data_IF_465494223276
#
_entry.id   IF_465494223276
#
_cell.length_a   1.000
_cell.length_b   1.000
_cell.length_c   1.000
_cell.angle_alpha   90.00
_cell.angle_beta   90.00
_cell.angle_gamma   90.00
#
_symmetry.space_group_name_H-M   'P 1'
#
loop_
_entity.id
_entity.type
_entity.pdbx_description
1 polymer ?
#
# COMPACT_ATOMS: atom_id res chain seq x y z
N UNK A 1 -22.61 -8.83 12.64
CA UNK A 1 -22.44 -7.36 12.39
C UNK A 1 -21.24 -7.50 11.98
N UNK A 2 -20.63 -6.83 10.75
CA UNK A 2 -19.65 -7.04 9.95
C UNK A 2 -18.42 -5.68 10.82
N UNK A 3 -17.27 -5.30 10.80
CA UNK A 3 -16.00 -4.78 11.53
C UNK A 3 -15.57 -4.24 9.76
N UNK A 4 -15.48 -2.55 9.88
CA UNK A 4 -14.57 -2.42 8.82
C UNK A 4 -13.53 -0.69 9.61
N UNK A 5 -12.80 -0.91 8.54
CA UNK A 5 -11.64 0.35 8.66
C UNK A 5 -12.07 1.16 8.35
N UNK A 6 -11.71 3.04 8.38
CA UNK A 6 -11.57 3.66 7.22
C UNK A 6 -10.38 4.62 8.00
N UNK A 7 -9.29 4.83 6.76
CA UNK A 7 -8.68 5.46 7.12
C UNK A 7 -8.85 6.69 6.70
N UNK A 8 -8.19 8.04 7.18
CA UNK A 8 -8.38 9.33 6.31
C UNK A 8 -7.09 10.38 6.79
N UNK A 9 -6.92 11.14 5.79
CA UNK A 9 -6.63 12.03 5.69
C UNK A 9 -6.98 13.20 6.76
N UNK A 10 -5.89 13.64 7.43
CA UNK A 10 -5.98 14.59 8.75
C UNK A 10 -6.15 16.09 8.42
N UNK A 11 -6.55 16.47 6.69
CA UNK A 11 -7.26 17.57 6.42
C UNK A 11 -8.76 17.57 6.90
N UNK A 12 -9.33 18.79 7.33
CA UNK A 12 -10.70 18.61 7.10
C UNK A 12 -11.38 18.60 8.54
N UNK A 13 -9.95 18.06 9.77
CA UNK A 13 -10.69 17.70 11.13
C UNK A 13 -10.64 16.28 11.19
N UNK A 14 -10.45 15.32 10.05
CA UNK A 14 -10.55 13.84 10.47
C UNK A 14 -9.45 13.82 11.89
N UNK A 15 -10.03 12.97 12.08
CA UNK A 15 -9.02 11.79 13.68
C UNK A 15 -8.13 11.07 13.54
N UNK A 16 -8.47 10.80 12.08
CA UNK A 16 -7.02 9.07 12.66
C UNK A 16 -7.93 8.08 11.38
N UNK A 17 -8.17 6.64 12.39
CA UNK A 17 -8.60 5.39 11.82
C UNK A 17 -10.09 5.66 12.61
N UNK A 18 -11.14 5.54 11.99
CA UNK A 18 -12.37 5.38 12.47
C UNK A 18 -12.64 3.36 12.24
N UNK A 19 -13.34 2.77 13.05
CA UNK A 19 -14.13 1.76 13.08
C UNK A 19 -15.67 1.79 13.11
N UNK A 20 -15.90 1.00 12.41
CA UNK A 20 -17.00 1.23 11.92
C UNK A 20 -18.13 -0.57 11.92
N UNK A 21 -18.73 -0.69 12.75
CA UNK A 21 -19.91 -1.90 12.74
C UNK A 21 -21.02 -1.26 11.46
N UNK A 22 -21.23 -2.56 11.00
CA UNK A 22 -22.18 -3.27 9.49
C UNK A 22 -23.08 -3.60 10.16
N UNK A 23 -24.34 -3.54 10.02
CA UNK A 23 -25.48 -4.29 10.12
C UNK A 23 -25.80 -4.58 8.23
N UNK A 24 -25.58 -6.02 8.62
CA UNK A 24 -25.60 -7.02 7.10
C UNK A 24 -26.77 -6.88 6.82
N UNK A 25 -27.81 -7.12 7.19
CA UNK A 25 -29.06 -7.10 7.02
C UNK A 25 -29.94 -5.75 6.45
N UNK A 26 -29.64 -4.40 7.43
CA UNK A 26 -29.95 -3.14 6.93
C UNK A 26 -28.55 -2.06 6.21
N UNK A 27 -27.43 -2.40 6.22
CA UNK A 27 -26.17 -1.98 5.61
C UNK A 27 -26.36 -0.43 5.99
N UNK A 28 -26.50 -0.24 7.66
CA UNK A 28 -26.44 0.77 8.49
C UNK A 28 -25.11 0.60 8.99
N UNK A 29 -24.59 2.13 9.07
CA UNK A 29 -23.14 2.36 9.28
C UNK A 29 -22.96 2.60 10.51
N UNK A 30 -22.20 2.70 11.85
CA UNK A 30 -22.09 4.01 12.96
C UNK A 30 -20.69 3.54 12.66
N UNK A 31 -19.83 4.72 13.33
CA UNK A 31 -18.70 4.62 13.99
C UNK A 31 -18.70 4.65 15.13
N UNK A 32 -18.02 3.53 16.06
CA UNK A 32 -18.19 2.64 17.10
C UNK A 32 -16.77 3.40 17.86
N UNK A 33 -15.64 3.56 16.88
CA UNK A 33 -14.26 4.03 17.81
C UNK A 33 -13.67 4.66 16.50
N UNK A 34 -12.81 5.58 17.46
CA UNK A 34 -11.74 6.53 16.75
C UNK A 34 -10.39 6.30 17.24
N UNK A 35 -9.44 5.53 16.88
CA UNK A 35 -7.98 5.74 16.55
C UNK A 35 -7.00 7.02 16.32
N UNK A 36 -6.14 7.72 16.96
CA UNK A 36 -5.64 8.91 16.89
C UNK A 36 -4.57 8.39 16.11
N UNK A 37 -4.91 8.82 14.45
CA UNK A 37 -3.56 8.55 13.42
C UNK A 37 -3.56 10.03 12.83
N UNK A 38 -2.01 10.08 12.17
CA UNK A 38 -1.76 11.08 10.89
C UNK A 38 -1.98 10.56 10.10
N UNK A 39 -2.81 11.33 8.81
CA UNK A 39 -2.37 10.89 7.50
C UNK A 39 -3.02 9.53 7.06
N UNK A 40 -3.44 8.61 7.84
CA UNK A 40 -3.67 7.62 7.50
C UNK A 40 -4.73 6.96 6.37
N UNK A 41 -4.03 7.55 5.25
CA UNK A 41 -4.93 7.57 3.91
C UNK A 41 -5.04 5.81 2.92
N UNK A 42 -4.19 5.27 3.27
CA UNK A 42 -4.12 4.22 3.26
C UNK A 42 -4.41 2.97 3.85
N UNK A 43 -4.88 1.72 4.14
CA UNK A 43 -4.71 0.92 5.04
C UNK A 43 -4.72 -0.82 4.23
N UNK A 44 -4.23 -1.69 5.09
CA UNK A 44 -3.90 -2.77 4.95
C UNK A 44 -4.22 -3.75 5.86
N UNK A 45 -5.03 -5.05 5.72
CA UNK A 45 -4.79 -5.67 6.98
C UNK A 45 -4.45 -7.69 6.60
N UNK A 46 -3.54 -7.67 7.15
CA UNK A 46 -2.91 -9.09 7.34
C UNK A 46 -4.23 -10.29 6.56
N UNK A 47 -3.44 -11.24 5.82
CA UNK A 47 -4.87 -12.28 6.00
C UNK A 47 -5.14 -13.50 6.95
N UNK A 48 -4.73 -13.34 8.52
CA UNK A 48 -5.30 -13.92 9.75
C UNK A 48 -5.81 -12.66 10.32
N UNK A 49 -6.28 -11.60 9.68
CA UNK A 49 -7.09 -10.46 10.30
C UNK A 49 -6.69 -9.67 12.03
N UNK A 50 -5.43 -10.02 12.05
CA UNK A 50 -4.90 -9.83 13.56
C UNK A 50 -4.03 -8.30 13.40
N UNK A 51 -3.99 -8.19 12.19
CA UNK A 51 -2.94 -6.97 12.07
C UNK A 51 -3.08 -5.83 11.38
N UNK A 52 -3.76 -4.61 11.22
CA UNK A 52 -3.62 -3.44 10.49
C UNK A 52 -2.35 -2.42 10.41
N UNK A 53 -1.94 -1.90 8.71
CA UNK A 53 -1.21 -1.65 8.94
C UNK A 53 -1.60 -0.39 7.79
N UNK A 54 -1.10 0.77 8.46
CA UNK A 54 -1.70 2.00 8.06
C UNK A 54 -0.48 3.09 7.47
N UNK A 55 -0.75 3.59 5.87
CA UNK A 55 0.32 4.88 5.83
C UNK A 55 0.49 6.04 6.91
N UNK A 56 1.20 7.01 6.80
CA UNK A 56 1.35 8.22 7.61
C UNK A 56 1.80 8.95 6.30
N UNK A 57 1.00 9.66 5.72
CA UNK A 57 1.00 10.18 4.31
C UNK A 57 1.62 11.37 4.84
N UNK A 58 3.27 11.84 4.77
CA UNK A 58 3.95 12.74 5.08
C UNK A 58 4.96 13.49 4.10
N UNK A 59 5.14 14.50 4.63
CA UNK A 59 6.69 14.81 3.41
C UNK A 59 8.07 14.70 4.84
N UNK A 60 7.29 14.70 6.49
CA UNK A 60 8.53 14.23 7.63
C UNK A 60 8.24 13.54 8.14
N UNK A 61 8.57 12.29 9.10
CA UNK A 61 8.37 11.31 9.77
C UNK A 61 9.16 11.59 10.86
N UNK A 62 8.76 11.89 12.02
CA UNK A 62 9.99 12.12 13.23
C UNK A 62 11.23 13.08 13.09
N UNK A 63 11.30 13.80 11.77
CA UNK A 63 12.49 14.34 11.87
C UNK A 63 13.25 13.97 10.78
N UNK A 64 12.63 12.50 9.98
CA UNK A 64 13.48 12.06 8.63
C UNK A 64 12.63 12.47 7.58
N UNK A 65 13.65 12.98 6.25
CA UNK A 65 13.00 13.33 5.39
C UNK A 65 11.86 12.00 4.41
N UNK A 66 10.72 12.37 4.69
CA UNK A 66 9.48 11.01 4.26
C UNK A 66 8.38 10.87 4.83
N UNK A 67 7.52 9.83 4.84
CA UNK A 67 6.84 9.54 5.55
C UNK A 67 6.59 8.18 6.29
N UNK A 68 5.56 7.77 6.78
CA UNK A 68 5.97 6.56 7.64
C UNK A 68 5.01 5.60 7.24
N UNK A 69 4.97 3.91 8.27
CA UNK A 69 3.98 3.20 8.17
C UNK A 69 3.58 2.99 9.72
N UNK A 70 2.66 2.80 9.79
CA UNK A 70 2.54 2.17 11.52
C UNK A 70 1.37 0.99 11.31
N UNK A 71 1.58 0.10 12.18
CA UNK A 71 1.07 -1.09 12.61
C UNK A 71 0.63 -1.61 14.13
N UNK A 72 -0.98 -2.14 14.08
CA UNK A 72 -1.43 -2.14 14.83
C UNK A 72 -2.15 -3.44 14.66
N UNK A 73 -2.40 -4.07 16.56
CA UNK A 73 -2.60 -5.35 16.41
C UNK A 73 -4.34 -4.76 16.66
N UNK A 74 -5.16 -6.00 16.24
CA UNK A 74 -6.70 -5.99 15.80
C UNK A 74 -7.09 -7.15 16.60
N UNK A 75 -7.70 -6.67 18.12
CA UNK A 75 -8.48 -7.80 18.84
C UNK A 75 -10.05 -8.62 18.14
N UNK A 76 -10.34 -9.16 18.81
CA UNK A 76 -11.82 -9.64 18.21
C UNK A 76 -13.02 -8.89 18.74
N UNK A 77 -12.80 -7.77 19.38
CA UNK A 77 -14.12 -6.82 19.25
C UNK A 77 -13.59 -5.61 18.31
N UNK A 78 -12.76 -5.86 17.60
CA UNK A 78 -11.97 -4.87 16.79
C UNK A 78 -11.40 -3.79 16.78
N UNK A 79 -10.92 -3.96 18.07
CA UNK A 79 -9.65 -2.70 18.78
C UNK A 79 -8.62 -2.64 17.92
N UNK A 80 -8.20 -1.15 17.80
CA UNK A 80 -6.55 -1.29 17.43
C UNK A 80 -5.55 -0.88 18.74
N UNK A 81 -4.64 -1.88 18.93
CA UNK A 81 -3.60 -1.34 19.70
C UNK A 81 -2.05 -0.87 19.13
N UNK A 82 -1.53 0.03 19.31
CA UNK A 82 -0.53 0.53 18.74
C UNK A 82 0.67 -0.70 18.64
N UNK A 83 1.38 -1.22 17.64
CA UNK A 83 2.39 -2.03 17.78
C UNK A 83 3.68 -0.69 17.81
N UNK A 84 4.00 -0.98 16.82
CA UNK A 84 5.37 -0.26 16.29
C UNK A 84 4.88 1.02 14.80
N UNK A 85 5.78 1.96 14.47
CA UNK A 85 6.09 2.76 13.07
C UNK A 85 7.56 2.61 13.00
N UNK A 86 7.64 2.59 11.72
CA UNK A 86 8.82 3.18 10.46
C UNK A 86 9.15 3.93 9.56
N UNK A 87 9.68 4.47 9.38
CA UNK A 87 10.42 5.67 8.44
C UNK A 87 9.84 4.83 7.02
N UNK A 88 9.21 5.70 6.21
CA UNK A 88 9.36 5.07 4.55
C UNK A 88 10.19 5.61 3.71
N UNK A 89 11.09 6.21 4.07
CA UNK A 89 12.11 7.27 3.68
C UNK A 89 12.10 7.50 2.04
N UNK A 90 10.66 7.99 2.24
CA UNK A 90 10.15 8.48 0.60
C UNK A 90 9.13 8.98 1.06
N UNK A 91 8.44 10.25 0.65
CA UNK A 91 7.73 11.39 0.48
C UNK A 91 6.11 10.83 0.43
N UNK A 92 5.36 10.94 1.12
CA UNK A 92 3.59 10.80 0.84
C UNK A 92 3.36 9.02 -0.26
N UNK A 93 3.69 8.14 1.32
CA UNK A 93 3.15 6.94 1.36
C UNK A 93 1.77 7.00 1.02
N UNK A 94 1.04 6.16 -0.25
CA UNK A 94 -0.04 6.07 -0.53
C UNK A 94 -0.40 5.09 -0.53
N UNK A 95 0.42 3.87 -0.16
CA UNK A 95 -0.45 2.48 -0.52
C UNK A 95 0.84 1.48 0.26
N UNK A 96 0.22 0.70 1.00
CA UNK A 96 0.53 -0.57 1.85
C UNK A 96 -0.25 -1.81 1.61
N UNK A 97 1.12 -2.88 1.12
CA UNK A 97 0.27 -4.32 0.97
C UNK A 97 0.92 -4.87 2.01
N UNK A 98 0.44 -6.16 2.55
CA UNK A 98 0.74 -7.12 3.24
C UNK A 98 0.80 -8.93 2.87
N UNK A 99 2.33 -8.95 2.46
CA UNK A 99 1.52 -10.60 1.73
C UNK A 99 2.93 -11.52 3.10
N UNK A 100 2.71 -12.53 3.66
CA UNK A 100 2.94 -13.48 4.30
C UNK A 100 3.93 -12.43 5.26
N UNK A 101 5.23 -12.61 5.48
CA UNK A 101 5.73 -12.27 6.65
C UNK A 101 6.70 -10.35 6.22
N UNK A 102 6.07 -9.69 5.10
CA UNK A 102 6.81 -8.80 4.53
C UNK A 102 5.73 -7.84 4.21
N UNK A 103 5.86 -6.68 4.37
CA UNK A 103 4.59 -5.43 4.21
C UNK A 103 5.87 -4.66 3.09
N UNK A 104 5.00 -4.44 2.19
CA UNK A 104 5.15 -2.70 1.26
C UNK A 104 4.93 -1.73 1.13
N UNK A 105 5.85 -0.57 0.57
CA UNK A 105 4.65 0.57 0.69
C UNK A 105 5.58 1.72 -0.22
N UNK A 106 4.83 2.10 -0.73
CA UNK A 106 4.36 2.87 -2.28
C UNK A 106 4.58 4.48 -1.81
N UNK A 107 5.81 4.92 -2.75
CA UNK A 107 5.80 6.57 -2.01
C UNK A 107 5.56 7.35 -3.69
N UNK A 108 4.54 8.09 -3.07
CA UNK A 108 4.30 8.73 -4.43
C UNK A 108 5.29 9.58 -4.43
N UNK A 109 5.52 10.39 -3.53
CA UNK A 109 6.37 11.66 -3.84
C UNK A 109 7.68 11.60 -4.52
N UNK A 110 8.15 10.40 -4.41
CA UNK A 110 9.76 10.43 -4.72
C UNK A 110 9.71 8.69 -5.85
N UNK A 111 8.59 8.50 -5.80
CA UNK A 111 8.66 6.96 -6.81
C UNK A 111 9.34 6.03 -6.19
N UNK A 112 8.99 5.11 -5.40
CA UNK A 112 10.06 4.37 -4.71
C UNK A 112 9.02 3.80 -3.73
N UNK A 113 9.46 2.34 -3.67
CA UNK A 113 8.66 1.05 -3.41
C UNK A 113 10.00 1.25 -1.70
N UNK A 114 9.31 0.75 -0.26
CA UNK A 114 9.93 0.44 0.35
C UNK A 114 9.48 -1.50 0.91
N UNK A 115 10.48 -2.00 1.11
CA UNK A 115 10.20 -3.56 1.78
C UNK A 115 10.61 -3.53 3.51
N UNK A 116 9.68 -4.37 4.30
CA UNK A 116 9.78 -4.32 5.36
C UNK A 116 9.38 -6.02 5.89
N UNK A 117 10.78 -6.69 6.39
CA UNK A 117 9.88 -7.70 7.53
C UNK A 117 9.02 -7.73 8.45
N UNK A 118 8.36 -8.66 8.59
CA UNK A 118 7.33 -8.41 9.67
C UNK A 118 7.68 -9.65 10.37
N UNK A 119 7.35 -9.23 12.02
CA UNK A 119 8.03 -10.21 13.05
C UNK A 119 6.64 -10.88 13.20
N UNK A 120 7.12 -11.87 14.64
CA UNK A 120 5.85 -12.48 14.44
C UNK A 120 4.55 -11.88 15.27
N UNK A 121 4.75 -11.21 16.29
CA UNK A 121 3.99 -10.07 16.83
C UNK A 121 3.27 -8.72 16.15
N UNK A 122 3.37 -8.92 14.46
CA UNK A 122 3.15 -7.90 13.60
C UNK A 122 3.43 -6.46 13.34
N UNK A 123 4.98 -6.89 14.27
CA UNK A 123 5.79 -5.47 14.35
C UNK A 123 6.30 -5.27 13.11
N UNK A 124 6.40 -4.21 12.46
CA UNK A 124 7.12 -3.84 11.19
C UNK A 124 8.64 -3.77 11.37
N UNK A 125 9.68 -4.53 10.98
CA UNK A 125 11.28 -4.34 11.41
C UNK A 125 11.89 -3.69 10.83
N UNK A 126 13.04 -3.36 10.60
CA UNK A 126 13.66 -2.10 10.06
C UNK A 126 13.44 -2.26 8.20
N UNK A 127 13.92 -0.94 7.55
CA UNK A 127 13.86 -1.54 6.00
C UNK A 127 14.75 -2.26 5.09
N UNK A 128 14.56 -3.39 4.49
CA UNK A 128 14.85 -4.33 3.89
C UNK A 128 15.40 -3.69 2.98
N UNK A 129 14.81 -3.47 2.16
CA UNK A 129 15.17 -2.65 0.77
C UNK A 129 14.01 -1.31 0.30
N UNK A 130 14.79 0.01 -0.38
CA UNK A 130 14.23 0.37 -1.07
C UNK A 130 14.42 0.37 -2.37
N UNK A 131 13.58 0.29 -3.19
CA UNK A 131 13.54 0.52 -5.09
C UNK A 131 13.53 1.60 -5.48
N UNK A 132 13.80 2.42 -6.09
CA UNK A 132 13.86 3.65 -6.55
C UNK A 132 13.75 3.73 -8.19
N UNK A 133 12.53 3.74 -8.80
CA UNK A 133 12.13 4.12 -10.28
C UNK A 133 12.81 5.60 -10.51
N UNK A 134 13.35 5.55 -11.79
CA UNK A 134 14.51 6.29 -12.37
C UNK A 134 13.64 7.41 -13.25
N UNK A 135 13.66 8.44 -12.90
CA UNK A 135 13.26 9.48 -13.69
C UNK A 135 13.81 9.51 -15.30
N UNK A 136 13.14 10.04 -15.92
CA UNK A 136 13.67 10.25 -17.67
C UNK A 136 13.68 12.06 -17.97
N UNK A 137 13.98 12.46 -18.78
CA UNK A 137 14.20 14.10 -19.48
C UNK A 137 12.60 14.66 -19.16
N UNK A 138 11.77 13.78 -19.34
CA UNK A 138 10.35 14.29 -19.40
C UNK A 138 9.23 13.86 -18.60
N UNK A 139 9.35 12.63 -17.70
CA UNK A 139 8.64 12.08 -16.64
C UNK A 139 9.59 11.89 -15.54
N UNK A 140 8.64 11.92 -14.10
CA UNK A 140 8.94 11.83 -13.05
C UNK A 140 8.41 10.63 -12.13
N UNK A 141 8.88 9.57 -11.70
CA UNK A 141 7.76 8.68 -11.33
C UNK A 141 7.29 8.69 -10.09
N UNK A 142 6.50 8.44 -9.97
CA UNK A 142 5.24 8.28 -9.12
C UNK A 142 4.62 6.42 -8.59
N UNK A 143 5.33 6.13 -7.76
CA UNK A 143 4.91 4.59 -7.66
C UNK A 143 3.77 4.73 -7.00
N UNK A 144 2.57 4.67 -6.68
CA UNK A 144 1.61 4.38 -6.38
C UNK A 144 1.02 3.13 -5.53
N UNK A 145 0.92 2.22 -6.25
CA UNK A 145 0.04 0.80 -6.12
C UNK A 145 1.58 -0.46 -6.02
N UNK A 146 1.24 -1.26 -5.12
CA UNK A 146 2.70 -2.15 -4.94
C UNK A 146 1.82 -3.97 -4.72
N UNK A 147 1.09 -4.64 -5.67
CA UNK A 147 0.73 -6.03 -5.19
C UNK A 147 1.76 -7.19 -4.99
N UNK A 148 1.39 -8.01 -4.76
CA UNK A 148 1.99 -9.33 -5.34
C UNK A 148 0.81 -10.23 -5.77
N UNK A 149 1.48 -10.83 -6.78
CA UNK A 149 0.84 -11.29 -7.32
C UNK A 149 0.39 -12.66 -7.33
N UNK A 150 -1.03 -13.43 -7.39
CA UNK A 150 -1.35 -14.12 -6.85
C UNK A 150 -0.80 -15.72 -6.51
N UNK A 151 0.10 -15.81 -7.44
CA UNK A 151 1.13 -16.86 -6.80
C UNK A 151 2.38 -16.63 -6.10
N UNK A 152 2.15 -15.21 -5.89
CA UNK A 152 3.69 -15.19 -5.06
C UNK A 152 4.86 -14.59 -5.52
N UNK A 153 4.98 -14.85 -6.55
CA UNK A 153 6.54 -14.42 -7.22
C UNK A 153 7.27 -13.76 -7.33
N UNK A 154 6.16 -12.24 -7.92
CA UNK A 154 6.11 -11.36 -8.48
C UNK A 154 5.54 -9.78 -7.46
N UNK A 155 6.34 -8.73 -7.24
CA UNK A 155 5.42 -7.65 -6.55
C UNK A 155 5.57 -6.74 -7.79
N UNK A 156 4.07 -6.78 -7.94
CA UNK A 156 3.48 -5.80 -9.20
C UNK A 156 3.66 -4.08 -8.66
N UNK A 157 4.55 -3.53 -9.56
CA UNK A 157 4.58 -2.04 -8.92
C UNK A 157 3.69 -1.24 -9.99
N UNK A 158 3.13 -0.43 -10.02
CA UNK A 158 2.68 0.69 -10.79
C UNK A 158 3.22 2.24 -10.16
N UNK A 159 3.58 2.94 -11.47
CA UNK A 159 4.50 4.14 -11.65
C UNK A 159 3.33 4.80 -12.01
N UNK A 160 2.27 5.67 -11.84
CA UNK A 160 1.78 6.61 -12.86
C UNK A 160 2.38 7.87 -13.14
N UNK A 161 3.67 8.13 -12.99
CA UNK A 161 4.17 9.12 -13.21
C UNK A 161 5.14 9.26 -14.62
N UNK A 162 5.55 7.69 -14.76
CA UNK A 162 6.31 7.46 -15.67
C UNK A 162 5.64 6.75 -16.95
N UNK A 163 4.15 5.79 -16.52
CA UNK A 163 3.34 5.38 -17.23
C UNK A 163 3.93 3.89 -17.63
N UNK A 164 4.44 3.21 -15.90
CA UNK A 164 5.08 1.79 -16.25
C UNK A 164 4.47 1.13 -15.44
N UNK A 165 4.19 -0.44 -15.30
CA UNK A 165 4.17 -1.38 -14.80
C UNK A 165 5.68 -2.27 -14.57
N UNK A 166 6.10 -2.23 -13.29
CA UNK A 166 7.55 -3.67 -13.27
C UNK A 166 6.93 -4.46 -12.52
N UNK A 167 7.58 -5.60 -12.53
CA UNK A 167 7.58 -6.60 -11.98
C UNK A 167 8.98 -6.98 -11.43
N UNK A 168 8.87 -7.55 -9.78
CA UNK A 168 10.29 -7.36 -8.89
C UNK A 168 10.19 -8.90 -8.72
N UNK A 169 11.10 -9.76 -8.20
CA UNK A 169 11.13 -11.03 -7.63
C UNK A 169 10.51 -10.23 -6.40
N UNK A 170 9.95 -11.47 -5.39
CA UNK A 170 9.28 -11.17 -4.54
C UNK A 170 9.95 -12.29 -3.42
N UNK A 171 10.46 -13.26 -3.82
CA UNK A 171 11.87 -14.67 -3.28
C UNK A 171 12.75 -14.86 -4.27
N UNK A 172 13.62 -15.72 -3.56
CA UNK A 172 14.78 -16.31 -3.78
C UNK A 172 15.98 -15.26 -3.41
N UNK A 173 17.19 -15.83 -3.96
CA UNK A 173 18.33 -15.31 -3.75
C UNK A 173 18.34 -13.88 -4.68
N UNK A 174 16.83 -13.76 -5.91
CA UNK A 174 16.99 -12.65 -6.74
C UNK A 174 15.91 -11.76 -5.88
N UNK A 175 15.72 -12.10 -5.07
CA UNK A 175 14.55 -11.24 -4.38
C UNK A 175 15.18 -9.11 -4.75
N UNK A 176 13.58 -8.72 -5.24
CA UNK A 176 13.98 -7.38 -5.50
C UNK A 176 14.51 -6.86 -6.70
N UNK A 177 15.05 -7.90 -7.54
CA UNK A 177 15.74 -7.78 -8.73
C UNK A 177 14.28 -7.58 -9.71
N UNK A 178 14.80 -6.15 -10.51
CA UNK A 178 13.55 -6.51 -11.89
C UNK A 178 13.69 -7.79 -12.60
N UNK A 179 12.25 -7.83 -12.80
CA UNK A 179 12.43 -9.28 -13.72
C UNK A 179 11.91 -8.61 -15.08
N UNK A 180 10.55 -7.64 -15.03
CA UNK A 180 10.66 -7.73 -16.18
C UNK A 180 9.66 -5.75 -16.30
N UNK A 181 9.20 -5.12 -16.77
CA UNK A 181 8.81 -3.68 -16.85
C UNK A 181 7.85 -3.67 -18.21
N UNK A 182 7.02 -3.01 -18.41
CA UNK A 182 6.10 -2.42 -19.47
C UNK A 182 5.75 -1.39 -19.51
N UNK A 183 5.41 -0.29 -20.78
CA UNK A 183 4.97 0.92 -20.70
C UNK A 183 3.42 0.62 -20.97
N UNK A 184 2.78 1.66 -20.19
CA UNK A 184 1.02 1.22 -21.11
C UNK A 184 1.13 2.64 -21.45
N UNK A 185 0.18 3.24 -22.12
CA UNK A 185 -0.12 4.69 -23.24
C UNK A 185 0.06 5.65 -21.98
N UNK A 186 0.93 6.10 -23.22
CA UNK A 186 1.81 7.53 -22.78
C UNK A 186 0.38 8.37 -22.01
N UNK A 187 0.90 9.24 -20.63
CA UNK A 187 0.13 10.06 -20.03
C UNK A 187 -1.42 9.18 -19.78
N UNK A 188 -1.56 7.93 -19.25
CA UNK A 188 -2.34 7.40 -18.94
C UNK A 188 -2.57 7.48 -17.44
N UNK A 189 -1.21 7.31 -16.54
CA UNK A 189 -0.89 6.92 -15.12
C UNK A 189 -1.98 5.74 -14.84
N UNK A 190 -0.99 4.86 -14.72
CA UNK A 190 -1.62 3.55 -13.88
C UNK A 190 -1.03 3.91 -12.44
N UNK A 191 -2.49 2.88 -11.78
CA UNK A 191 -2.91 3.57 -10.74
C UNK A 191 -2.81 2.20 -9.44
N UNK A 192 -3.81 1.70 -9.58
CA UNK A 192 -4.06 0.63 -9.42
C UNK A 192 -4.21 -0.54 -10.04
N UNK A 193 -3.88 -1.65 -9.26
CA UNK A 193 -4.14 -3.39 -9.65
C UNK A 193 -4.89 -4.23 -9.09
N UNK A 194 -5.49 -5.48 -10.15
CA UNK A 194 -6.20 -6.10 -9.31
C UNK A 194 -6.03 -7.56 -10.24
N UNK A 195 -6.08 -8.85 -9.26
CA UNK A 195 -6.10 -9.84 -10.44
C UNK A 195 -7.06 -10.62 -10.03
N UNK A 196 -7.20 -11.40 -11.45
CA UNK A 196 -8.53 -12.44 -11.55
C UNK A 196 -8.28 -13.65 -11.02
N UNK A 197 -9.01 -14.44 -9.95
CA UNK A 197 -8.94 -15.35 -8.82
C UNK A 197 -8.22 -16.66 -9.17
N UNK A 198 -7.99 -16.44 -10.86
CA UNK A 198 -6.93 -17.72 -11.43
C UNK A 198 -5.43 -17.16 -11.48
N UNK A 199 -5.10 -15.98 -11.43
CA UNK A 199 -3.93 -15.37 -11.70
C UNK A 199 -3.37 -15.06 -12.56
N UNK A 200 -4.37 -15.33 -13.97
CA UNK A 200 -4.20 -15.11 -15.44
C UNK A 200 -4.18 -13.56 -16.18
N UNK A 201 -4.65 -12.56 -15.23
CA UNK A 201 -5.77 -11.72 -15.78
C UNK A 201 -5.13 -10.44 -14.28
N UNK A 202 -4.13 -9.56 -15.12
CA UNK A 202 -4.31 -8.40 -14.03
C UNK A 202 -5.21 -7.20 -14.78
N UNK A 203 -6.14 -6.34 -14.06
CA UNK A 203 -6.50 -4.99 -14.12
C UNK A 203 -6.07 -4.18 -13.56
N UNK A 204 -5.64 -3.07 -14.68
CA UNK A 204 -5.14 -1.70 -14.34
C UNK A 204 -6.07 -0.64 -14.40
N UNK A 205 -6.45 -0.37 -13.37
CA UNK A 205 -7.32 1.53 -13.67
C UNK A 205 -5.61 2.28 -13.74
N UNK A 206 -6.22 3.38 -14.78
CA UNK A 206 -5.29 4.73 -15.11
C UNK A 206 -6.09 6.03 -14.15
N UNK A 207 -5.06 6.26 -13.66
CA UNK A 207 -5.64 7.72 -13.19
C UNK A 207 -6.10 8.97 -14.05
N UNK A 208 -5.38 9.29 -15.10
CA UNK A 208 -4.95 10.49 -15.78
C UNK A 208 -6.43 10.21 -16.67
N UNK A 209 -6.53 8.92 -17.57
CA UNK A 209 -7.16 8.87 -18.72
C UNK A 209 -8.56 8.38 -18.38
N UNK A 210 -9.03 7.99 -17.34
CA UNK A 210 -9.83 6.77 -16.50
C UNK A 210 -10.15 5.75 -17.72
N UNK A 211 -8.91 5.23 -18.49
CA UNK A 211 -9.10 4.04 -18.71
C UNK A 211 -9.04 2.75 -17.83
N UNK A 212 -9.30 1.36 -18.05
CA UNK A 212 -9.46 0.50 -17.63
C UNK A 212 -8.47 -0.72 -18.91
N UNK A 213 -7.26 -1.05 -18.35
CA UNK A 213 -6.90 -2.48 -19.08
C UNK A 213 -6.68 -3.60 -18.35
N UNK A 214 -6.64 -4.70 -19.69
CA UNK A 214 -6.37 -5.95 -19.20
C UNK A 214 -5.03 -6.56 -19.37
N UNK A 215 -4.48 -6.88 -18.69
CA UNK A 215 -2.63 -7.97 -18.88
C UNK A 215 -2.80 -9.00 -19.08
N UNK A 216 -2.56 -10.32 -20.05
CA UNK A 216 -2.46 -11.75 -19.41
C UNK A 216 -1.25 -11.93 -18.54
N UNK A 217 -1.20 -12.28 -17.52
CA UNK A 217 0.42 -12.60 -17.04
C UNK A 217 0.61 -14.00 -17.13
#
# INVERSE_FOLDING_TARGET
MLTAFVGTNSLRGSQGIYTLAIDEHTAEMKIVRTIPAENSSYLCIDKDEKHLYATIESNSFHGIDGGGVSAYQIDEDGNLTFINEQPTYGKLPCYVDVESDYLYVSNYGEGTLVCYPLEQDGSIGGCERKISHLPSAQKVPHVHCSEITPDGEYICVLDCGIDAVAFYNAKGEHRYDLEYAFGTKDGSGPRHVCFSDDGNLAYIICETNSDTVSYTH
#
